data_IF_730529424653
#
_entry.id   IF_730529424653
#
_cell.length_a   1.000
_cell.length_b   1.000
_cell.length_c   1.000
_cell.angle_alpha   90.00
_cell.angle_beta   90.00
_cell.angle_gamma   90.00
#
_symmetry.space_group_name_H-M   'P 1'
#
loop_
_entity.id
_entity.type
_entity.pdbx_description
1 polymer ?
#
# COMPACT_ATOMS: atom_id res chain seq x y z
N UNK A 1 -10.06 -16.31 -4.71
CA UNK A 1 -9.04 -15.37 -5.42
C UNK A 1 -8.00 -15.78 -5.93
N UNK A 2 -7.27 -15.78 -7.25
CA UNK A 2 -6.66 -16.46 -7.88
C UNK A 2 -5.09 -15.29 -7.39
N UNK A 3 -3.90 -16.06 -7.70
CA UNK A 3 -2.83 -15.27 -7.14
C UNK A 3 -2.25 -14.20 -8.29
N UNK A 4 -2.93 -13.85 -9.91
CA UNK A 4 -3.19 -13.44 -10.24
C UNK A 4 -4.02 -11.99 -10.40
N UNK A 5 -4.82 -12.43 -9.91
CA UNK A 5 -6.16 -11.84 -9.84
C UNK A 5 -5.54 -10.69 -8.35
N UNK A 6 -5.24 -11.31 -7.70
CA UNK A 6 -4.37 -10.51 -5.96
C UNK A 6 -3.24 -9.25 -6.94
N UNK A 7 -2.41 -10.26 -7.56
CA UNK A 7 -1.23 -9.43 -8.30
C UNK A 7 -2.30 -7.99 -9.28
N UNK A 8 -3.36 -8.05 -9.69
CA UNK A 8 -3.93 -7.00 -10.61
C UNK A 8 -4.36 -6.10 -9.73
N UNK A 9 -4.73 -6.72 -8.36
CA UNK A 9 -5.52 -5.82 -7.64
C UNK A 9 -4.51 -4.56 -6.86
N UNK A 10 -3.21 -5.67 -6.68
CA UNK A 10 -2.24 -4.26 -6.14
C UNK A 10 -1.50 -3.78 -7.02
N UNK A 11 -1.35 -3.92 -7.63
CA UNK A 11 -1.07 -3.06 -9.04
C UNK A 11 -2.37 -1.81 -9.53
N UNK A 12 -3.36 -2.22 -9.45
CA UNK A 12 -4.07 -1.33 -9.18
C UNK A 12 -4.03 -0.34 -8.12
N UNK A 13 -4.18 -0.62 -7.02
CA UNK A 13 -3.70 -0.03 -6.10
C UNK A 13 -2.58 1.24 -6.12
N UNK A 14 -1.41 0.52 -6.45
CA UNK A 14 -0.45 1.31 -6.67
C UNK A 14 -0.63 2.48 -7.54
N UNK A 15 -1.17 2.21 -8.86
CA UNK A 15 -1.64 3.23 -9.87
C UNK A 15 -2.68 4.22 -9.32
N UNK A 16 -3.32 3.67 -8.63
CA UNK A 16 -4.62 4.60 -7.77
C UNK A 16 -3.67 5.67 -7.09
N UNK A 17 -3.10 4.77 -5.96
CA UNK A 17 -2.32 5.78 -5.24
C UNK A 17 -0.90 6.99 -5.87
N UNK A 18 -0.49 6.16 -6.78
CA UNK A 18 0.34 7.23 -7.84
C UNK A 18 -0.36 8.79 -8.48
N UNK A 19 -1.41 8.49 -8.63
CA UNK A 19 -2.61 9.65 -9.49
C UNK A 19 -2.74 10.44 -8.33
N UNK A 20 -3.36 9.51 -7.17
CA UNK A 20 -4.05 10.94 -5.98
C UNK A 20 -2.80 11.75 -5.06
N UNK A 21 -1.71 10.40 -5.46
CA UNK A 21 -0.26 11.64 -4.42
C UNK A 21 0.77 11.17 -5.45
N UNK A 22 0.85 12.05 -6.78
CA UNK A 22 2.05 12.36 -7.57
C UNK A 22 3.28 11.94 -6.99
N UNK A 23 3.55 12.71 -6.05
CA UNK A 23 5.15 12.90 -4.96
C UNK A 23 5.15 11.65 -4.71
N UNK A 24 4.44 10.20 -5.06
CA UNK A 24 5.06 8.77 -4.25
C UNK A 24 5.64 8.26 -5.60
N UNK A 25 5.36 8.52 -6.45
CA UNK A 25 5.54 7.81 -8.35
C UNK A 25 7.39 7.93 -8.20
N UNK A 26 7.62 9.00 -7.50
CA UNK A 26 9.03 9.18 -7.00
C UNK A 26 9.87 8.41 -6.39
N UNK A 27 9.55 7.55 -5.72
CA UNK A 27 9.87 6.83 -4.47
C UNK A 27 10.22 5.27 -5.06
N UNK A 28 12.09 5.56 -5.11
CA UNK A 28 12.50 3.92 -5.60
C UNK A 28 12.43 3.02 -4.40
N UNK A 29 11.57 2.31 -4.00
CA UNK A 29 11.57 1.87 -2.64
C UNK A 29 11.11 0.23 -3.28
N UNK A 30 11.66 -1.32 -2.29
CA UNK A 30 10.52 -2.18 -2.23
C UNK A 30 9.84 -1.89 -1.27
N UNK A 31 8.27 -2.32 -1.41
CA UNK A 31 7.86 -3.18 -0.07
C UNK A 31 7.21 -4.45 -0.10
N UNK A 32 7.31 -4.83 1.18
CA UNK A 32 6.44 -6.01 1.75
C UNK A 32 5.23 -5.92 1.94
N UNK A 33 4.29 -6.64 1.11
CA UNK A 33 3.02 -6.44 1.28
C UNK A 33 2.71 -7.76 2.05
N UNK A 34 1.92 -7.73 3.07
CA UNK A 34 1.04 -8.92 3.83
C UNK A 34 -0.14 -8.99 4.01
N UNK A 35 -1.09 -9.76 3.17
CA UNK A 35 -2.30 -10.21 3.22
C UNK A 35 -2.37 -11.30 4.12
N UNK A 36 -2.89 -11.30 5.43
CA UNK A 36 -3.32 -11.98 6.06
C UNK A 36 -4.91 -12.41 5.66
N UNK A 37 -5.55 -13.98 5.92
CA UNK A 37 -6.17 -14.25 5.53
C UNK A 37 -7.28 -15.45 7.28
N UNK A 38 -8.05 -14.96 7.35
CA UNK A 38 -8.88 -16.57 8.24
C UNK A 38 -8.03 -17.69 7.78
N UNK A 39 -7.40 -18.32 8.54
CA UNK A 39 -7.09 -19.65 8.96
C UNK A 39 -6.08 -20.38 7.34
N UNK A 40 -5.59 -19.37 6.15
CA UNK A 40 -5.03 -19.43 5.74
C UNK A 40 -3.65 -19.16 5.54
N UNK A 41 -2.86 -18.30 6.58
CA UNK A 41 -1.69 -17.65 6.71
C UNK A 41 -2.15 -16.45 6.12
N UNK A 42 -0.39 -15.78 5.93
CA UNK A 42 -0.28 -14.82 5.29
C UNK A 42 0.43 -14.71 3.81
N UNK A 43 -0.03 -14.45 3.02
CA UNK A 43 0.59 -13.98 1.96
C UNK A 43 1.27 -13.08 1.84
N UNK A 44 2.84 -13.20 0.96
CA UNK A 44 3.69 -12.21 1.00
C UNK A 44 3.46 -11.68 -0.10
N UNK A 45 3.92 -10.60 -0.39
CA UNK A 45 3.87 -9.82 -2.07
C UNK A 45 5.31 -9.24 -2.14
N UNK A 46 5.95 -9.02 -2.67
CA UNK A 46 6.65 -7.95 -3.29
C UNK A 46 6.59 -6.81 -3.82
N UNK A 47 6.58 -5.76 -3.73
CA UNK A 47 6.17 -4.88 -4.64
C UNK A 47 7.19 -3.75 -4.31
N UNK A 48 7.56 -3.70 -5.76
CA UNK A 48 8.86 -2.96 -6.45
C UNK A 48 8.09 -1.32 -6.64
N UNK A 49 8.37 -0.41 -6.64
CA UNK A 49 8.19 0.91 -6.61
C UNK A 49 9.06 2.05 -7.29
N UNK A 50 9.08 2.55 -8.42
CA UNK A 50 7.74 3.33 -8.85
C UNK A 50 6.99 2.16 -9.51
N UNK A 51 7.21 1.16 -10.36
CA UNK A 51 6.93 0.75 -11.47
C UNK A 51 5.64 0.36 -11.60
N UNK A 52 4.55 -0.32 -10.83
CA UNK A 52 4.92 -1.14 -9.89
C UNK A 52 5.57 -2.58 -10.75
N UNK A 53 6.10 -2.42 -9.81
CA UNK A 53 6.86 -4.54 -10.25
C UNK A 53 6.28 -5.67 -8.83
N UNK A 54 4.87 -6.04 -9.17
CA UNK A 54 4.60 -7.32 -8.25
C UNK A 54 5.06 -8.39 -8.32
N UNK A 55 5.32 -9.43 -7.29
CA UNK A 55 5.89 -10.40 -7.07
C UNK A 55 5.81 -11.13 -5.87
N UNK A 56 6.01 -12.70 -6.12
CA UNK A 56 6.06 -13.27 -4.75
C UNK A 56 7.37 -13.39 -4.49
N UNK A 57 8.42 -12.75 -4.86
CA UNK A 57 9.92 -12.83 -4.64
C UNK A 57 10.30 -12.48 -3.14
N UNK A 58 11.60 -13.05 -2.67
CA UNK A 58 11.88 -12.24 -1.69
C UNK A 58 11.72 -11.20 -1.26
N UNK A 59 11.47 -10.53 -0.41
CA UNK A 59 11.31 -9.25 0.00
C UNK A 59 12.22 -9.01 1.65
N UNK A 60 12.88 -9.68 1.26
CA UNK A 60 14.12 -9.39 2.77
C UNK A 60 14.60 -7.71 2.63
N UNK A 61 14.69 -7.15 1.28
CA UNK A 61 15.23 -6.05 1.16
C UNK A 61 14.70 -4.58 1.15
N UNK A 62 13.18 -5.29 1.33
CA UNK A 62 11.83 -4.11 1.67
C UNK A 62 12.87 -2.93 2.59
N UNK A 63 12.54 -2.15 2.26
CA UNK A 63 12.15 -0.86 3.80
C UNK A 63 11.28 -0.56 4.39
N UNK A 64 9.85 -1.06 3.90
CA UNK A 64 8.91 -0.71 4.77
C UNK A 64 7.76 -2.37 4.54
N UNK A 65 7.21 -2.61 5.53
CA UNK A 65 6.34 -3.56 5.86
C UNK A 65 4.87 -3.49 5.74
N UNK A 66 4.16 -3.40 5.07
CA UNK A 66 2.80 -3.23 5.21
C UNK A 66 1.69 -4.67 4.95
N UNK A 67 1.28 -4.41 6.04
CA UNK A 67 -0.11 -5.45 6.59
C UNK A 67 -1.51 -5.09 6.48
N UNK A 68 -2.07 -5.60 5.43
CA UNK A 68 -3.54 -5.04 5.54
C UNK A 68 -4.61 -6.51 5.85
N UNK A 69 -5.16 -6.96 6.25
CA UNK A 69 -6.64 -8.13 6.34
C UNK A 69 -6.87 -8.24 5.02
N UNK A 70 -6.95 -9.73 4.17
CA UNK A 70 -7.93 -9.87 3.14
C UNK A 70 -8.52 -9.20 2.80
N UNK A 71 -9.81 -9.21 3.37
CA UNK A 71 -10.81 -8.42 3.01
C UNK A 71 -10.98 -6.92 2.57
N UNK A 72 -10.39 -6.33 3.99
CA UNK A 72 -10.37 -5.32 3.74
C UNK A 72 -8.78 -4.19 2.62
N UNK A 73 -8.32 -5.03 2.42
CA UNK A 73 -7.48 -4.60 1.26
C UNK A 73 -8.71 -4.92 -0.46
N UNK A 74 -9.27 -6.30 -0.12
CA UNK A 74 -10.22 -5.98 -1.71
C UNK A 74 -11.02 -5.14 -1.47
N UNK A 75 -11.43 -4.57 -1.00
CA UNK A 75 -12.51 -3.54 -0.76
C UNK A 75 -11.72 -2.31 -1.01
N UNK A 76 -10.47 -2.01 -0.57
CA UNK A 76 -9.79 -0.84 -0.45
C UNK A 76 -9.12 -0.41 -2.13
N UNK A 77 -8.70 -1.75 -2.16
CA UNK A 77 -7.95 -1.75 -3.70
C UNK A 77 -9.24 -1.67 -4.88
N UNK A 78 -10.25 -2.08 -4.53
CA UNK A 78 -11.23 -1.80 -5.58
C UNK A 78 -12.00 -0.59 -5.66
N UNK A 79 -12.43 0.14 -4.63
CA UNK A 79 -13.11 1.62 -4.16
C UNK A 79 -12.77 2.04 -3.60
N UNK A 80 -11.43 1.87 -3.04
CA UNK A 80 -11.09 3.10 -1.83
C UNK A 80 -10.57 4.51 -2.56
N UNK A 81 -10.49 5.28 -2.06
CA UNK A 81 -9.57 6.31 -2.30
C UNK A 81 -8.79 6.55 -1.07
N UNK A 82 -7.64 7.62 -1.30
CA UNK A 82 -6.67 8.07 -0.51
C UNK A 82 -7.25 8.15 1.04
N UNK A 83 -8.48 9.02 1.07
CA UNK A 83 -8.66 8.90 2.66
C UNK A 83 -9.10 8.02 3.38
N UNK A 84 -9.86 6.98 2.06
CA UNK A 84 -10.47 5.97 2.87
C UNK A 84 -9.23 4.55 3.28
N UNK A 85 -8.24 4.61 3.04
CA UNK A 85 -6.78 4.10 3.10
C UNK A 85 -6.35 5.20 4.84
N UNK A 86 -6.27 6.28 4.57
CA UNK A 86 -5.96 7.06 5.82
C UNK A 86 -6.53 6.42 7.20
N UNK A 87 -8.23 6.35 6.77
CA UNK A 87 -9.03 5.85 7.57
C UNK A 87 -8.57 4.72 8.26
N UNK A 88 -8.27 3.67 7.45
CA UNK A 88 -7.92 2.49 7.65
C UNK A 88 -7.09 2.58 8.79
N UNK A 89 -5.85 3.09 8.31
CA UNK A 89 -4.67 3.34 8.82
C UNK A 89 -4.74 3.42 9.83
N UNK A 90 -5.59 4.25 10.13
CA UNK A 90 -5.76 4.90 11.43
C UNK A 90 -6.69 4.02 12.95
N UNK A 91 -7.44 3.49 12.03
CA UNK A 91 -8.18 2.54 12.72
C UNK A 91 -7.32 1.25 12.93
N UNK A 92 -6.12 1.47 12.90
CA UNK A 92 -5.36 -0.16 13.13
C UNK A 92 -5.72 -1.43 12.05
N UNK A 93 -6.45 -0.93 10.73
CA UNK A 93 -6.75 -2.17 9.73
C UNK A 93 -5.83 -1.86 8.55
N UNK A 94 -4.79 -0.78 8.45
CA UNK A 94 -3.26 -1.04 7.85
C UNK A 94 -2.15 -1.04 8.99
N UNK A 95 -1.04 -1.48 8.88
CA UNK A 95 0.02 -1.00 9.30
C UNK A 95 1.01 -1.08 8.87
N UNK A 96 1.93 0.07 9.35
CA UNK A 96 3.37 0.02 8.13
C UNK A 96 4.14 -0.23 9.22
N UNK A 97 5.56 -0.97 9.03
CA UNK A 97 6.69 -1.24 9.86
C UNK A 97 7.51 -0.93 8.91
N UNK A 98 9.10 -0.68 9.09
CA UNK A 98 10.31 -0.44 8.85
C UNK A 98 11.26 0.93 8.93
N UNK A 99 11.32 1.43 8.44
CA UNK A 99 12.68 2.47 7.91
C UNK A 99 11.80 3.87 8.80
N UNK A 100 11.57 4.22 10.21
CA UNK A 100 11.19 5.56 9.93
C UNK A 100 11.12 6.40 9.82
N UNK A 101 12.33 6.68 8.52
CA UNK A 101 12.43 8.28 8.07
C UNK A 101 11.57 7.60 6.53
N UNK A 102 11.44 6.52 6.42
CA UNK A 102 10.38 6.57 4.98
C UNK A 102 9.08 6.94 5.27
N UNK A 103 8.83 6.08 6.51
CA UNK A 103 7.16 5.87 6.62
C UNK A 103 6.91 7.39 7.05
N UNK A 104 7.90 8.43 7.82
CA UNK A 104 7.53 10.21 8.07
C UNK A 104 7.70 10.48 6.74
N UNK A 105 8.38 10.12 5.89
CA UNK A 105 8.07 11.22 4.47
C UNK A 105 7.02 10.34 3.66
N UNK A 106 6.47 9.36 3.89
CA UNK A 106 5.37 9.01 2.75
C UNK A 106 4.27 9.56 3.83
N UNK A 107 4.12 9.59 4.87
CA UNK A 107 2.57 10.08 5.72
C UNK A 107 3.00 11.63 5.65
N UNK A 108 3.77 12.32 5.83
CA UNK A 108 4.03 13.51 5.48
C UNK A 108 3.73 14.22 3.77
N UNK A 109 3.86 13.61 3.22
CA UNK A 109 3.40 13.72 1.40
C UNK A 109 1.51 13.52 1.10
N UNK A 110 1.38 12.49 2.13
CA UNK A 110 -0.06 11.69 1.99
C UNK A 110 -1.11 13.07 2.83
N UNK A 111 -0.10 13.40 3.96
CA UNK A 111 -0.94 14.64 4.67
C UNK A 111 -1.24 15.99 3.92
N UNK A 112 -0.17 16.14 3.12
CA UNK A 112 -0.18 17.46 2.32
C UNK A 112 -0.93 17.57 1.66
N UNK A 113 -1.19 16.14 0.09
CA UNK A 113 -1.92 16.18 -0.78
C UNK A 113 -3.65 16.15 -0.03
N UNK A 114 -3.67 15.49 1.16
CA UNK A 114 -5.39 15.41 1.98
C UNK A 114 -5.66 17.03 2.08
N UNK A 115 -4.40 17.98 2.69
CA UNK A 115 -4.68 19.16 3.17
C UNK A 115 -5.21 19.79 1.63
N UNK A 116 -4.83 19.14 0.47
CA UNK A 116 -4.77 20.50 -0.49
C UNK A 116 -6.00 20.17 -1.14
N UNK A 117 -6.74 18.92 -1.17
CA UNK A 117 -7.82 18.21 -1.53
C UNK A 117 -9.19 18.96 -0.42
N UNK A 118 -8.62 19.05 0.82
CA UNK A 118 -9.38 19.81 2.05
C UNK A 118 -10.00 21.17 1.71
N UNK A 119 -8.98 21.66 1.28
CA UNK A 119 -8.87 23.00 0.68
C UNK A 119 -9.98 23.67 -0.41
N UNK A 120 -10.32 23.11 -1.38
CA UNK A 120 -11.34 23.28 -2.05
C UNK A 120 -12.89 23.78 -1.35
#
# INVERSE_FOLDING_TARGET
>A
MSAGETRALIEQAVHRFGEEVPALRQLTIVVKLELPTHGAGAPVWRVELPGPKVSRDPAGDARVSITVQRPEFNRLAKDGRLRDWVDAYRRGHVTATGEPAVIKLVGNVIERQLARAGAR
#
